data_IF_588326159103
#
_entry.id   IF_588326159103
#
_cell.length_a   1.000
_cell.length_b   1.000
_cell.length_c   1.000
_cell.angle_alpha   90.00
_cell.angle_beta   90.00
_cell.angle_gamma   90.00
#
_symmetry.space_group_name_H-M   'P 1'
#
loop_
_entity.id
_entity.type
_entity.pdbx_description
1 polymer ?
#
# COMPACT_ATOMS: atom_id res chain seq x y z
N UNK A 1 -2.22 8.23 11.74
CA UNK A 1 -2.27 9.51 11.99
C UNK A 1 -1.25 10.08 11.05
N UNK A 2 -0.55 9.16 10.70
CA UNK A 2 0.32 9.71 9.23
C UNK A 2 -0.04 10.77 7.69
N UNK A 3 -1.15 10.56 7.45
CA UNK A 3 -1.73 10.64 6.48
C UNK A 3 -2.26 11.84 6.60
N UNK A 4 -2.99 12.26 7.75
CA UNK A 4 -3.54 13.18 7.87
C UNK A 4 -2.79 14.64 7.90
N UNK A 5 -1.43 14.53 8.41
CA UNK A 5 -0.34 15.32 8.81
C UNK A 5 -0.23 15.67 7.31
N UNK A 6 0.54 14.60 6.45
CA UNK A 6 0.97 15.00 5.50
C UNK A 6 -0.72 15.19 4.27
N UNK A 7 -1.38 15.71 4.49
CA UNK A 7 -2.60 15.62 3.83
C UNK A 7 -2.89 17.31 4.27
N UNK A 8 -2.93 17.97 5.34
CA UNK A 8 -2.72 18.83 5.79
C UNK A 8 -1.82 19.63 4.82
N UNK A 9 -0.67 19.45 5.42
CA UNK A 9 0.96 19.83 5.27
C UNK A 9 0.93 20.83 3.54
N UNK A 10 0.06 19.41 2.40
CA UNK A 10 0.15 19.22 1.21
C UNK A 10 -0.99 20.92 0.69
N UNK A 11 -2.05 20.64 1.22
CA UNK A 11 -2.89 21.33 1.30
C UNK A 11 -3.21 22.93 1.35
N UNK A 12 -2.06 22.88 2.74
CA UNK A 12 -1.63 24.21 3.56
C UNK A 12 -0.56 24.97 2.14
N UNK A 13 0.64 24.18 1.90
CA UNK A 13 1.22 24.66 0.65
C UNK A 13 0.44 25.36 -0.17
N UNK A 14 -0.12 24.24 -0.92
CA UNK A 14 -1.18 24.68 -2.15
C UNK A 14 -1.76 25.82 -2.41
N UNK A 15 -2.41 25.93 -1.11
CA UNK A 15 -3.23 27.26 -0.83
C UNK A 15 -2.50 28.52 -0.52
N UNK A 16 -1.38 28.36 -0.33
CA UNK A 16 0.03 29.20 0.15
C UNK A 16 0.58 29.51 -1.53
N UNK A 17 0.10 28.97 -2.34
CA UNK A 17 0.65 29.24 -3.89
C UNK A 17 1.98 28.03 -4.38
N UNK A 18 2.25 27.50 -3.61
CA UNK A 18 3.65 26.79 -3.60
C UNK A 18 2.80 25.33 -4.67
N UNK A 19 3.40 25.15 -5.55
CA UNK A 19 3.18 24.13 -6.44
C UNK A 19 3.46 22.84 -5.48
N UNK A 20 3.36 21.83 -4.99
CA UNK A 20 3.29 20.63 -3.99
C UNK A 20 2.50 19.60 -4.70
N UNK A 21 3.48 18.56 -4.66
CA UNK A 21 3.18 17.44 -5.28
C UNK A 21 2.97 16.42 -4.10
N UNK A 22 1.99 15.50 -3.90
CA UNK A 22 2.18 14.23 -3.06
C UNK A 22 1.78 13.29 -3.66
N UNK A 23 2.91 12.46 -3.47
CA UNK A 23 3.00 11.01 -4.16
C UNK A 23 2.08 9.77 -3.58
N UNK A 24 1.17 9.24 -4.23
CA UNK A 24 0.94 7.79 -3.33
C UNK A 24 2.01 6.42 -3.58
N UNK A 25 2.09 5.79 -2.84
CA UNK A 25 2.56 4.76 -3.13
C UNK A 25 2.67 3.78 -2.06
N UNK A 26 2.81 2.11 -2.40
CA UNK A 26 2.85 0.76 -1.41
C UNK A 26 4.02 -0.18 -1.55
N UNK A 27 4.23 -0.22 -0.86
CA UNK A 27 5.67 -1.06 -0.74
C UNK A 27 5.05 -2.65 -0.53
N UNK A 28 5.74 -3.80 -1.01
CA UNK A 28 5.13 -4.85 -1.23
C UNK A 28 6.12 -5.68 0.10
N UNK A 29 6.58 -4.83 1.03
CA UNK A 29 7.13 -5.48 2.16
C UNK A 29 7.26 -6.96 1.95
N UNK A 30 8.42 -7.76 1.25
CA UNK A 30 8.72 -9.06 1.30
C UNK A 30 8.27 -9.80 2.41
N UNK A 31 8.97 -9.79 3.45
CA UNK A 31 9.36 -10.75 4.59
C UNK A 31 7.37 -10.30 5.90
N UNK A 32 7.58 -9.10 5.32
CA UNK A 32 6.39 -8.84 6.22
C UNK A 32 4.59 -9.59 5.67
N UNK A 33 5.08 -9.55 4.41
CA UNK A 33 3.75 -10.12 3.19
C UNK A 33 3.81 -11.75 3.14
N UNK A 34 4.74 -12.19 3.33
CA UNK A 34 5.29 -13.73 3.43
C UNK A 34 4.43 -13.93 4.78
N UNK A 35 5.15 -13.51 5.53
CA UNK A 35 4.77 -13.99 7.25
C UNK A 35 3.12 -13.56 7.17
N UNK A 36 2.41 -12.57 7.05
CA UNK A 36 0.82 -12.52 6.59
C UNK A 36 -0.05 -13.62 5.72
N UNK A 37 0.76 -13.84 4.57
CA UNK A 37 0.49 -14.71 3.90
C UNK A 37 0.27 -16.38 4.88
N UNK A 38 1.45 -16.71 5.24
CA UNK A 38 1.47 -18.14 5.87
C UNK A 38 0.80 -18.14 7.22
N UNK A 39 0.21 -17.17 8.16
CA UNK A 39 -0.43 -17.60 8.74
C UNK A 39 -1.77 -17.16 8.05
N UNK A 40 -2.35 -16.41 7.51
CA UNK A 40 -3.77 -17.02 6.64
C UNK A 40 -4.16 -17.94 6.40
N UNK A 41 -2.88 -18.43 5.52
CA UNK A 41 -2.94 -19.58 5.40
C UNK A 41 -3.08 -21.19 6.39
N UNK A 42 -2.75 -20.44 7.25
CA UNK A 42 -2.48 -22.00 8.57
C UNK A 42 -1.33 -22.63 8.44
N UNK A 43 -0.23 -22.07 7.44
CA UNK A 43 1.00 -23.34 6.88
C UNK A 43 1.80 -22.49 8.37
N UNK A 44 3.00 -23.26 7.92
CA UNK A 44 4.32 -22.59 8.51
C UNK A 44 5.81 -22.44 8.11
N UNK A 45 5.43 -23.16 6.97
CA UNK A 45 6.31 -22.71 5.87
C UNK A 45 5.95 -22.41 4.85
N UNK A 46 6.33 -21.82 4.04
CA UNK A 46 6.38 -21.69 2.23
C UNK A 46 6.99 -22.96 1.71
N UNK A 47 7.90 -23.65 2.04
CA UNK A 47 8.66 -25.03 1.31
C UNK A 47 7.25 -25.91 1.67
N UNK A 48 5.88 -26.14 1.76
CA UNK A 48 5.07 -26.86 1.54
C UNK A 48 4.37 -25.68 0.30
N UNK A 49 4.53 -25.06 -0.16
CA UNK A 49 4.35 -24.63 -1.95
C UNK A 49 5.33 -24.79 -3.09
N UNK A 50 5.24 -24.84 -4.13
CA UNK A 50 6.02 -24.61 -4.98
C UNK A 50 6.56 -23.07 -5.20
N UNK A 51 7.75 -22.54 -5.65
CA UNK A 51 8.18 -21.20 -5.67
C UNK A 51 7.24 -20.19 -6.73
N UNK A 52 6.69 -20.83 -7.33
CA UNK A 52 5.24 -19.97 -8.41
C UNK A 52 3.92 -19.83 -7.37
N UNK A 53 3.67 -21.11 -7.00
CA UNK A 53 2.61 -20.91 -6.40
C UNK A 53 2.18 -20.38 -4.99
N UNK A 54 3.63 -20.29 -4.56
CA UNK A 54 3.29 -19.18 -3.10
C UNK A 54 3.53 -17.82 -3.45
N UNK A 55 4.24 -17.64 -4.54
CA UNK A 55 4.75 -16.04 -5.19
C UNK A 55 2.84 -16.09 -5.60
N UNK A 56 2.63 -16.66 -6.20
CA UNK A 56 0.91 -16.34 -6.80
C UNK A 56 0.43 -15.75 -5.65
N UNK A 57 0.06 -16.56 -4.50
CA UNK A 57 -0.64 -16.11 -3.14
C UNK A 57 0.22 -15.15 -2.58
N UNK A 58 1.15 -14.68 -2.58
CA UNK A 58 1.67 -13.03 -2.05
C UNK A 58 1.34 -12.61 -2.71
N UNK A 59 1.08 -12.33 -4.39
CA UNK A 59 0.51 -11.49 -5.17
C UNK A 59 -0.84 -11.34 -5.39
N UNK A 60 -2.01 -12.28 -4.99
CA UNK A 60 -2.99 -11.87 -4.76
C UNK A 60 -3.04 -11.62 -3.22
N UNK A 61 -2.62 -11.48 -2.13
CA UNK A 61 -2.95 -10.27 -0.90
C UNK A 61 -2.13 -9.13 -1.09
N UNK A 62 -1.23 -9.04 -1.79
CA UNK A 62 -0.57 -7.48 -2.19
C UNK A 62 -1.89 -6.38 -3.10
N UNK A 63 -2.45 -7.18 -3.57
CA UNK A 63 -3.52 -6.96 -4.38
C UNK A 63 -4.56 -6.22 -3.97
N UNK A 64 -4.96 -7.55 -2.98
CA UNK A 64 -6.11 -7.28 -2.04
C UNK A 64 -6.10 -6.20 -1.07
N UNK A 65 -5.17 -6.34 -0.49
CA UNK A 65 -4.50 -4.93 0.26
C UNK A 65 -3.84 -3.53 -0.01
N UNK A 66 -3.52 -3.43 -1.44
CA UNK A 66 -3.43 -2.57 -2.04
C UNK A 66 -4.92 -2.03 -2.18
N UNK A 67 -5.32 -2.52 -2.46
CA UNK A 67 -7.13 -1.77 -3.22
C UNK A 67 -7.57 -1.48 -1.83
N UNK A 68 -7.45 -2.30 -0.50
CA UNK A 68 -8.07 -1.96 0.76
C UNK A 68 -7.28 -0.51 1.13
N UNK A 69 -6.35 -0.10 1.07
CA UNK A 69 -5.23 0.99 0.88
C UNK A 69 -5.51 2.13 0.43
N UNK A 70 -5.78 2.35 -0.74
CA UNK A 70 -6.32 3.01 -1.95
C UNK A 70 -7.82 3.57 -1.36
N UNK A 71 -8.70 2.18 -1.43
CA UNK A 71 -10.05 3.11 -0.87
C UNK A 71 -10.12 3.28 0.41
N UNK A 72 -9.47 3.03 1.37
CA UNK A 72 -9.54 4.13 2.54
C UNK A 72 -8.53 5.43 2.45
N UNK A 73 -7.55 5.61 2.05
CA UNK A 73 -6.95 6.66 1.72
C UNK A 73 -8.07 7.38 1.10
N UNK A 74 -8.74 7.57 -0.25
CA UNK A 74 -9.48 8.13 -0.86
C UNK A 74 -10.62 8.15 0.12
N UNK A 75 -11.02 7.62 0.92
CA UNK A 75 -12.75 7.63 1.65
C UNK A 75 -12.23 8.67 2.83
N UNK A 76 -10.80 9.20 3.03
CA UNK A 76 -10.19 10.02 3.75
C UNK A 76 -10.27 11.18 3.23
N UNK A 77 -10.40 11.55 1.87
CA UNK A 77 -10.80 12.65 1.33
C UNK A 77 -8.65 13.09 1.40
N UNK A 78 -8.28 12.25 0.98
CA UNK A 78 -6.73 12.42 1.12
C UNK A 78 -6.73 13.13 -0.80
N UNK A 79 -5.33 14.05 -0.51
CA UNK A 79 -5.63 15.24 -1.98
C UNK A 79 -4.33 14.49 -2.45
N UNK A 80 -3.56 13.48 -2.30
CA UNK A 80 -2.18 12.75 -3.19
C UNK A 80 -2.71 12.76 -4.60
N UNK A 81 -1.98 12.53 -5.35
CA UNK A 81 -1.32 12.26 -6.76
C UNK A 81 -1.85 10.65 -7.66
N UNK A 82 -3.29 9.85 -7.22
CA UNK A 82 -3.53 8.68 -7.75
C UNK A 82 -3.03 8.29 -8.78
N UNK A 83 -3.21 9.46 -10.19
CA UNK A 83 -2.44 9.12 -11.69
C UNK A 83 -1.04 8.87 -11.06
N UNK A 84 -0.28 9.18 -10.53
CA UNK A 84 1.40 8.92 -10.30
C UNK A 84 2.10 8.01 -9.32
N UNK A 85 0.53 6.84 -9.06
CA UNK A 85 0.93 5.98 -7.73
C UNK A 85 2.33 4.87 -8.12
N UNK A 86 2.87 4.84 -7.19
CA UNK A 86 4.03 4.04 -7.48
C UNK A 86 3.66 2.37 -6.43
N UNK A 87 4.56 1.26 -6.80
CA UNK A 87 4.70 0.25 -6.42
C UNK A 87 5.78 -0.75 -6.19
N UNK A 88 6.47 -0.93 -5.15
CA UNK A 88 7.48 -1.18 -5.42
C UNK A 88 7.56 -3.47 -5.38
#
# INVERSE_FOLDING_TARGET
>A
MMLVIQDIMTRYNRMNGTPALWLPGTDHAAIATETVVLKNLGVSSREEFTRPEFMQKCFEHTKKTHATITGQVSKMGATCDFSRERFT
#
